data_IF_453218712236
#
_entry.id   IF_453218712236
#
_cell.length_a   1.000
_cell.length_b   1.000
_cell.length_c   1.000
_cell.angle_alpha   90.00
_cell.angle_beta   90.00
_cell.angle_gamma   90.00
#
_symmetry.space_group_name_H-M   'P 1'
#
loop_
_entity.id
_entity.type
_entity.pdbx_description
1 polymer ?
#
# COMPACT_ATOMS: atom_id res chain seq x y z
N UNK A 1 -14.02 11.53 27.14
CA UNK A 1 -12.90 13.23 26.72
C UNK A 1 -11.83 12.70 26.09
N UNK A 2 -11.01 12.41 27.13
CA UNK A 2 -9.40 11.86 26.52
C UNK A 2 -9.36 10.97 25.61
N UNK A 3 -9.98 10.30 26.01
CA UNK A 3 -10.37 9.04 25.11
C UNK A 3 -10.52 8.78 23.87
N UNK A 4 -11.66 9.71 23.38
CA UNK A 4 -12.48 9.93 22.29
C UNK A 4 -11.34 10.63 21.01
N UNK A 5 -10.33 11.45 22.23
CA UNK A 5 -9.63 12.38 20.94
C UNK A 5 -8.40 11.61 20.46
N UNK A 6 -7.84 10.92 21.28
CA UNK A 6 -6.66 9.58 21.27
C UNK A 6 -7.04 8.86 19.79
N UNK A 7 -8.33 8.13 20.20
CA UNK A 7 -8.99 7.35 18.80
C UNK A 7 -9.32 8.19 17.49
N UNK A 8 -9.62 9.79 17.59
CA UNK A 8 -9.92 10.36 16.87
C UNK A 8 -7.99 10.58 15.94
N UNK A 9 -7.08 10.76 16.42
CA UNK A 9 -6.11 11.08 16.15
C UNK A 9 -5.41 9.94 15.11
N UNK A 10 -5.51 8.42 16.27
CA UNK A 10 -5.53 7.28 15.18
C UNK A 10 -5.74 7.06 14.00
N UNK A 11 -7.15 7.71 14.05
CA UNK A 11 -7.96 7.49 12.70
C UNK A 11 -7.34 8.15 11.94
N UNK A 12 -7.21 9.72 12.02
CA UNK A 12 -6.50 10.88 11.42
C UNK A 12 -5.11 10.17 10.39
N UNK A 13 -4.40 9.50 11.55
CA UNK A 13 -3.25 8.87 11.08
C UNK A 13 -3.60 7.98 9.84
N UNK A 14 -4.07 7.05 10.33
CA UNK A 14 -4.44 5.96 9.20
C UNK A 14 -5.16 6.41 7.88
N UNK A 15 -5.93 7.29 8.14
CA UNK A 15 -6.54 8.08 6.71
C UNK A 15 -5.38 8.79 5.73
N UNK A 16 -4.47 9.30 6.83
CA UNK A 16 -3.37 9.96 6.16
C UNK A 16 -2.38 8.43 5.46
N UNK A 17 -2.29 8.02 5.83
CA UNK A 17 -1.10 6.69 5.51
C UNK A 17 -2.12 6.01 4.28
N UNK A 18 -3.36 6.27 4.34
CA UNK A 18 -4.27 5.49 3.18
C UNK A 18 -4.13 6.28 1.95
N UNK A 19 -4.31 7.80 2.44
CA UNK A 19 -4.13 8.36 0.76
C UNK A 19 -2.85 8.45 0.18
N UNK A 20 -1.74 8.65 1.33
CA UNK A 20 -0.48 8.16 0.92
C UNK A 20 0.07 6.77 -0.29
N UNK A 21 -0.61 5.71 0.68
CA UNK A 21 -0.54 4.87 -0.22
C UNK A 21 -1.21 4.81 -1.51
N UNK A 22 -2.46 5.48 -1.52
CA UNK A 22 -3.52 5.54 -2.98
C UNK A 22 -2.66 6.27 -3.94
N UNK A 23 -1.99 7.42 -3.30
CA UNK A 23 -1.05 8.46 -4.31
C UNK A 23 0.52 7.59 -5.22
N UNK A 24 0.91 7.39 -4.06
CA UNK A 24 2.29 6.43 -4.50
C UNK A 24 1.56 5.23 -5.56
N UNK A 25 0.39 4.43 -5.17
CA UNK A 25 0.26 3.53 -6.00
C UNK A 25 -0.12 4.29 -7.44
N UNK A 26 -1.05 5.42 -7.88
CA UNK A 26 -1.83 5.67 -8.94
C UNK A 26 0.02 6.32 -9.45
N UNK A 27 0.57 7.09 -9.09
CA UNK A 27 2.38 7.28 -9.76
C UNK A 27 2.84 5.84 -10.07
N UNK A 28 2.77 5.05 -9.68
CA UNK A 28 3.10 3.74 -9.91
C UNK A 28 3.01 2.86 -11.20
N UNK A 29 1.61 3.00 -10.87
CA UNK A 29 0.36 2.77 -12.31
C UNK A 29 1.21 3.76 -13.21
N UNK A 30 1.04 4.97 -13.22
CA UNK A 30 1.58 6.28 -14.52
C UNK A 30 2.88 6.05 -14.75
N UNK A 31 3.78 5.58 -14.05
CA UNK A 31 5.06 5.32 -14.77
C UNK A 31 5.40 3.49 -14.99
N UNK A 32 4.69 2.72 -15.08
CA UNK A 32 4.38 1.70 -15.16
C UNK A 32 3.45 1.43 -16.82
N UNK A 33 2.25 2.36 -17.31
CA UNK A 33 2.42 2.33 -18.64
C UNK A 33 2.97 3.02 -19.72
N UNK A 34 2.46 2.25 -20.61
CA UNK A 34 3.09 2.59 -22.02
C UNK A 34 4.47 1.52 -22.01
N UNK A 35 4.43 0.87 -20.88
CA UNK A 35 6.27 -0.34 -21.16
C UNK A 35 5.14 -1.73 -20.91
N UNK A 36 4.97 -2.73 -21.63
CA UNK A 36 5.03 -3.78 -21.58
C UNK A 36 4.81 -4.89 -20.52
N UNK A 37 6.36 -4.72 -20.51
CA UNK A 37 6.81 -5.68 -19.28
C UNK A 37 6.77 -5.12 -17.79
N UNK A 38 6.85 -3.36 -18.33
CA UNK A 38 6.46 -3.11 -16.48
C UNK A 38 5.04 -3.05 -16.03
N UNK A 39 3.76 -2.90 -16.87
CA UNK A 39 2.66 -3.03 -16.61
C UNK A 39 2.54 -4.07 -16.38
N UNK A 40 2.82 -5.70 -17.26
CA UNK A 40 2.31 -7.17 -16.86
C UNK A 40 2.81 -7.13 -15.66
N UNK A 41 4.37 -6.48 -14.91
CA UNK A 41 4.44 -6.64 -13.44
C UNK A 41 3.60 -6.45 -12.42
N UNK A 42 3.19 -4.92 -12.71
CA UNK A 42 2.43 -3.99 -12.26
C UNK A 42 0.97 -5.02 -11.86
N UNK A 43 0.42 -5.45 -12.94
CA UNK A 43 -0.92 -6.21 -12.74
C UNK A 43 -0.49 -7.49 -11.89
N UNK A 44 0.85 -7.64 -11.56
CA UNK A 44 0.66 -9.14 -11.14
C UNK A 44 0.59 -8.98 -9.66
N UNK A 45 0.27 -7.92 -9.02
CA UNK A 45 0.18 -7.22 -7.28
C UNK A 45 -1.32 -6.97 -7.62
N UNK A 46 -1.71 -6.60 -8.52
CA UNK A 46 -3.59 -5.78 -8.21
C UNK A 46 -4.10 -6.72 -7.24
N UNK A 47 -4.49 -7.77 -7.15
CA UNK A 47 -5.15 -9.16 -6.67
C UNK A 47 -4.53 -8.29 -4.74
N UNK A 48 -3.39 -8.47 -4.16
CA UNK A 48 -2.71 -8.07 -3.11
C UNK A 48 -3.10 -6.78 -2.93
N UNK A 49 -3.03 -5.78 -3.86
CA UNK A 49 -3.94 -4.29 -4.29
C UNK A 49 -5.42 -4.41 -3.37
N UNK A 50 -6.17 -5.38 -3.87
CA UNK A 50 -7.51 -5.05 -3.40
C UNK A 50 -7.80 -5.49 -2.38
N UNK A 51 -7.19 -6.67 -1.95
CA UNK A 51 -7.23 -7.43 -1.01
C UNK A 51 -6.58 -6.41 0.53
N UNK A 52 -5.50 -5.71 0.19
CA UNK A 52 -4.98 -4.28 0.98
C UNK A 52 -6.01 -3.72 1.43
N UNK A 53 -6.38 -3.22 0.41
CA UNK A 53 -7.34 -1.96 -0.08
C UNK A 53 -8.93 -2.49 1.18
N UNK A 54 -9.12 -3.12 0.57
CA UNK A 54 -10.56 -4.16 1.16
C UNK A 54 -10.08 -4.40 2.73
N UNK A 55 -9.10 -4.74 3.64
CA UNK A 55 -8.71 -4.75 4.90
C UNK A 55 -8.55 -3.44 5.57
N UNK A 56 -8.03 -2.69 4.58
CA UNK A 56 -7.54 -0.86 5.18
C UNK A 56 -9.47 0.02 5.26
N UNK A 57 -10.36 -0.74 4.48
CA UNK A 57 -11.84 0.00 4.32
C UNK A 57 -12.29 -0.93 5.56
N UNK A 58 -12.67 -1.49 6.17
CA UNK A 58 -12.84 -2.60 7.00
C UNK A 58 -12.50 -1.71 8.71
N UNK A 59 -11.31 -1.34 8.43
CA UNK A 59 -10.55 -0.67 9.82
C UNK A 59 -11.31 0.69 9.93
N UNK A 60 -11.27 1.22 8.63
CA UNK A 60 -11.87 2.88 8.73
C UNK A 60 -13.42 2.84 9.17
N UNK A 61 -14.09 1.62 8.47
CA UNK A 61 -15.69 1.14 8.68
C UNK A 61 -16.02 0.93 10.36
N UNK A 62 -14.84 0.81 11.19
CA UNK A 62 -14.97 0.99 12.69
C UNK A 62 -15.24 -1.14 13.11
N UNK A 63 -15.74 -1.72 11.71
CA UNK A 63 -16.44 -2.97 12.41
C UNK A 63 -15.48 -3.96 12.77
N UNK A 64 -14.83 -3.73 13.87
CA UNK A 64 -14.25 -4.66 14.58
C UNK A 64 -13.01 -5.87 13.89
N UNK A 65 -12.28 -5.25 13.10
CA UNK A 65 -11.93 -6.19 11.90
C UNK A 65 -10.15 -6.56 12.55
N UNK A 66 -9.97 -7.73 13.05
CA UNK A 66 -8.36 -8.30 13.41
C UNK A 66 -7.65 -7.69 12.20
N UNK A 67 -6.61 -6.74 12.97
CA UNK A 67 -5.22 -6.37 12.44
C UNK A 67 -4.52 -7.17 11.79
N UNK A 68 -4.68 -8.71 12.01
CA UNK A 68 -4.00 -9.85 11.75
C UNK A 68 -4.77 -10.32 10.24
N UNK A 69 -5.38 -9.59 9.76
CA UNK A 69 -6.32 -9.39 8.36
C UNK A 69 -4.96 -8.13 7.88
N UNK A 70 -5.32 -7.04 8.15
CA UNK A 70 -4.65 -6.13 7.79
C UNK A 70 -3.03 -6.28 7.80
N UNK A 71 -2.47 -7.17 8.50
CA UNK A 71 -0.92 -7.88 8.52
C UNK A 71 -0.54 -8.54 7.47
N UNK A 72 -1.37 -9.32 7.59
CA UNK A 72 -1.12 -10.56 6.09
C UNK A 72 -1.06 -9.98 4.79
N UNK A 73 -2.21 -9.27 4.56
CA UNK A 73 -2.61 -8.60 3.47
C UNK A 73 -1.62 -7.87 2.73
N UNK A 74 -1.18 -6.66 3.66
CA UNK A 74 0.26 -5.85 3.63
C UNK A 74 1.38 -6.46 3.60
N UNK A 75 1.46 -7.62 4.53
CA UNK A 75 2.48 -8.39 4.32
C UNK A 75 2.95 -8.94 2.84
N UNK A 76 1.80 -9.63 2.23
CA UNK A 76 1.65 -10.22 0.70
C UNK A 76 1.90 -8.92 0.03
N UNK A 77 1.34 -7.91 0.42
CA UNK A 77 1.34 -6.95 -0.99
C UNK A 77 3.10 -6.33 -0.81
N UNK A 78 3.63 -6.35 0.30
CA UNK A 78 5.25 -5.73 0.49
C UNK A 78 5.80 -7.05 -0.25
N UNK A 79 5.55 -8.18 -0.01
CA UNK A 79 6.32 -9.45 -1.06
C UNK A 79 6.44 -9.14 -2.27
N UNK A 80 5.20 -8.77 -2.90
CA UNK A 80 4.95 -8.60 -4.16
C UNK A 80 5.69 -7.05 -4.65
N UNK A 81 5.84 -6.43 -3.78
CA UNK A 81 6.63 -5.16 -4.32
C UNK A 81 7.95 -5.08 -4.25
N UNK A 82 8.15 -5.99 -3.51
CA UNK A 82 9.84 -6.51 -3.12
C UNK A 82 10.20 -7.08 -4.75
N UNK A 83 9.23 -8.01 -5.30
CA UNK A 83 9.41 -9.13 -6.42
C UNK A 83 9.66 -8.19 -7.69
N UNK A 84 8.44 -7.06 -7.50
CA UNK A 84 8.68 -6.45 -8.58
C UNK A 84 9.67 -5.32 -9.13
N UNK A 85 10.66 -4.51 -7.83
CA UNK A 85 11.24 -4.05 -7.44
C UNK A 85 12.82 -5.10 -8.04
N UNK A 86 12.81 -5.88 -7.71
CA UNK A 86 13.79 -7.12 -8.01
C UNK A 86 13.81 -7.16 -9.41
N UNK A 87 12.84 -7.34 -10.00
CA UNK A 87 12.23 -7.48 -11.51
C UNK A 87 13.36 -6.53 -13.07
N UNK A 88 14.30 -7.34 -13.21
CA UNK A 88 15.13 -6.58 -13.96
C UNK A 88 15.00 -5.14 -15.55
N UNK A 89 13.26 -5.24 -15.16
CA UNK A 89 12.87 -4.09 -15.62
C UNK A 89 12.68 -2.51 -14.68
N UNK A 90 12.84 -2.39 -13.50
CA UNK A 90 13.38 -1.43 -12.61
C UNK A 90 14.74 -0.35 -13.17
N UNK A 91 14.70 0.28 -14.12
CA UNK A 91 15.84 0.74 -14.40
C UNK A 91 15.81 2.26 -13.82
N UNK A 92 14.26 2.74 -13.43
CA UNK A 92 13.90 3.67 -13.98
C UNK A 92 14.01 4.25 -11.97
N UNK A 93 15.04 5.61 -12.26
CA UNK A 93 15.00 6.00 -10.46
C UNK A 93 13.55 6.61 -9.34
N UNK A 94 13.00 7.06 -10.37
CA UNK A 94 11.72 7.20 -9.94
C UNK A 94 10.72 6.25 -9.73
N UNK A 95 10.74 5.55 -10.20
CA UNK A 95 9.91 4.23 -9.96
C UNK A 95 10.69 3.79 -8.81
N UNK A 96 11.50 3.45 -8.86
CA UNK A 96 12.54 3.10 -7.48
C UNK A 96 12.44 3.94 -6.46
N UNK A 97 12.10 5.20 -6.84
CA UNK A 97 11.81 6.32 -5.48
C UNK A 97 10.37 5.55 -5.02
N UNK A 98 9.37 5.87 -6.30
CA UNK A 98 7.88 5.46 -5.76
C UNK A 98 7.65 4.00 -5.32
N UNK A 99 7.94 2.96 -5.41
CA UNK A 99 8.38 1.66 -4.56
C UNK A 99 8.95 2.48 -2.97
N UNK A 100 10.02 2.57 -2.96
CA UNK A 100 9.98 2.99 -1.79
C UNK A 100 9.55 3.57 -0.71
N UNK A 101 8.86 4.67 -0.81
CA UNK A 101 7.73 5.20 -0.64
C UNK A 101 6.80 4.65 -0.41
N UNK A 102 6.52 3.67 -1.29
CA UNK A 102 5.20 2.53 -0.88
C UNK A 102 5.20 1.76 0.01
N UNK A 103 6.85 1.25 0.38
CA UNK A 103 7.04 0.22 1.15
C UNK A 103 6.80 0.53 2.38
N UNK A 104 7.61 1.91 2.78
CA UNK A 104 7.43 3.35 4.11
C UNK A 104 6.06 3.25 4.38
N UNK A 105 5.50 3.42 3.43
CA UNK A 105 3.96 3.72 4.39
C UNK A 105 3.22 2.42 4.46
N UNK A 106 3.58 1.74 3.96
CA UNK A 106 2.75 0.10 4.61
C UNK A 106 3.72 -0.82 5.87
N UNK A 107 4.74 -0.24 5.96
CA UNK A 107 5.47 -0.63 7.27
C UNK A 107 4.76 0.53 8.27
N UNK A 108 4.39 1.73 7.94
CA UNK A 108 3.68 2.50 9.03
C UNK A 108 2.44 2.04 9.19
N UNK A 109 1.53 1.77 8.34
CA UNK A 109 0.70 1.28 8.40
C UNK A 109 0.45 -0.14 9.31
N UNK A 110 1.04 -0.99 9.33
CA UNK A 110 0.94 -2.34 9.84
C UNK A 110 2.15 -2.26 11.31
N UNK A 111 2.36 -1.13 11.67
CA UNK A 111 3.27 -0.51 12.75
C UNK A 111 2.41 -0.63 14.07
#
# INVERSE_FOLDING_TARGET
MKKDNDKNMILMHIASLVAKFSLCEIELFCLCAGTPELEKACHKFSDAHKNLNYAIQNILKNKNTKSLLLHRDAKIYLDKLDDFYCSAAVKDERLKSVIKDLQEVIRELIS
#
